data_IF_244930875066
#
_entry.id   IF_244930875066
#
_cell.length_a   1.000
_cell.length_b   1.000
_cell.length_c   1.000
_cell.angle_alpha   90.00
_cell.angle_beta   90.00
_cell.angle_gamma   90.00
#
_symmetry.space_group_name_H-M   'P 1'
#
loop_
_entity.id
_entity.type
_entity.pdbx_description
1 polymer ?
#
# COMPACT_ATOMS: atom_id res chain seq x y z
N UNK A 1 4.10 23.04 -0.90
CA UNK A 1 4.02 24.24 -0.49
C UNK A 1 2.38 24.72 -0.87
N UNK A 2 1.87 24.87 -0.08
CA UNK A 2 0.01 25.52 -0.48
C UNK A 2 0.19 26.99 -0.08
N UNK A 3 -0.28 27.22 -1.63
CA UNK A 3 0.00 28.99 -1.73
C UNK A 3 -1.22 29.21 -1.02
N UNK A 4 -1.18 30.68 0.10
CA UNK A 4 -2.55 31.45 0.78
C UNK A 4 -3.29 31.72 -0.28
N UNK A 5 -4.30 31.47 0.09
CA UNK A 5 -5.63 32.12 -0.94
C UNK A 5 -5.23 34.13 -1.14
N UNK A 6 -4.32 34.72 0.03
CA UNK A 6 -4.33 35.87 0.91
C UNK A 6 -3.76 36.23 -0.27
N UNK A 7 -2.92 36.06 -0.99
CA UNK A 7 -1.46 36.59 -1.72
C UNK A 7 -1.94 37.17 -2.96
N UNK A 8 -3.68 37.69 -3.55
CA UNK A 8 -3.83 37.95 -4.47
C UNK A 8 -4.92 39.28 -4.20
N UNK A 9 -4.78 39.75 -3.03
CA UNK A 9 -4.91 41.30 -2.89
C UNK A 9 -4.34 42.33 -3.27
N UNK A 10 -4.10 42.88 -4.24
CA UNK A 10 -4.03 43.81 -4.86
C UNK A 10 -4.57 44.86 -5.00
N UNK A 11 -4.70 45.69 -4.31
CA UNK A 11 -6.18 46.52 -4.82
C UNK A 11 -5.52 48.00 -5.65
N UNK A 12 -5.84 47.71 -6.71
CA UNK A 12 -5.31 48.53 -8.08
C UNK A 12 -6.93 49.35 -7.95
N UNK A 13 -6.62 50.82 -7.71
CA UNK A 13 -7.98 51.63 -8.26
C UNK A 13 -9.10 51.39 -9.52
N UNK A 14 -9.92 50.78 -9.17
CA UNK A 14 -10.76 51.00 -10.08
C UNK A 14 -11.25 49.15 -9.95
N UNK A 15 -10.79 48.49 -9.86
CA UNK A 15 -11.44 46.84 -9.96
C UNK A 15 -12.96 46.55 -9.12
N UNK A 16 -13.72 46.15 -10.02
CA UNK A 16 -14.48 46.13 -9.41
C UNK A 16 -15.31 45.28 -8.36
N UNK A 17 -15.89 45.22 -7.31
CA UNK A 17 -16.03 44.74 -6.22
C UNK A 17 -16.69 43.42 -6.24
N UNK A 18 -16.79 42.17 -5.24
CA UNK A 18 -17.15 40.79 -5.54
C UNK A 18 -19.06 41.32 -5.44
N UNK A 19 -19.34 39.87 -6.33
CA UNK A 19 -21.03 40.00 -6.42
C UNK A 19 -21.52 39.73 -5.09
N UNK A 20 -21.84 41.11 -4.53
CA UNK A 20 -22.61 40.83 -3.25
C UNK A 20 -22.66 42.33 -2.01
N UNK A 21 -21.32 42.67 -3.00
CA UNK A 21 -21.41 44.18 -2.59
C UNK A 21 -21.80 45.32 -2.95
N UNK A 22 -22.72 46.15 -2.95
CA UNK A 22 -23.13 47.63 -3.72
C UNK A 22 -22.43 47.90 -4.26
N UNK A 23 -22.29 48.22 -5.50
CA UNK A 23 -21.84 48.96 -6.34
C UNK A 23 -20.69 49.98 -5.58
N UNK A 24 -20.08 51.01 -6.36
CA UNK A 24 -19.59 52.15 -5.98
C UNK A 24 -20.23 53.44 -5.60
N UNK A 25 -19.92 53.48 -4.59
CA UNK A 25 -21.04 54.10 -3.73
C UNK A 25 -21.29 55.66 -3.88
N UNK A 26 -22.25 55.80 -5.10
CA UNK A 26 -22.79 56.57 -5.92
C UNK A 26 -23.66 57.36 -4.94
N UNK A 27 -23.75 57.86 -3.26
CA UNK A 27 -24.40 58.52 -2.55
C UNK A 27 -23.05 59.90 -2.18
N UNK A 28 -22.21 59.35 -2.57
CA UNK A 28 -20.73 60.55 -1.95
C UNK A 28 -21.24 61.84 -1.61
N UNK A 29 -22.03 62.24 -2.35
CA UNK A 29 -22.35 64.14 -2.18
C UNK A 29 -23.01 64.55 -1.13
N UNK A 30 -23.54 63.46 -0.02
CA UNK A 30 -24.70 64.09 1.01
C UNK A 30 -24.70 63.16 2.50
N UNK A 31 -23.56 61.94 2.19
CA UNK A 31 -23.58 61.21 3.51
C UNK A 31 -22.29 61.74 5.16
N UNK A 32 -23.15 61.36 5.91
CA UNK A 32 -21.47 61.76 6.93
C UNK A 32 -20.70 60.71 6.91
N UNK A 33 -19.71 61.34 7.56
CA UNK A 33 -18.13 60.05 7.37
C UNK A 33 -18.81 58.76 8.24
N UNK A 34 -19.40 59.31 9.26
CA UNK A 34 -20.12 58.26 10.41
C UNK A 34 -20.94 57.15 9.28
N UNK A 35 -21.92 57.63 8.16
CA UNK A 35 -22.60 57.09 7.85
C UNK A 35 -22.30 55.86 6.71
N UNK A 36 -20.99 56.46 5.69
CA UNK A 36 -20.18 55.50 5.31
C UNK A 36 -19.33 54.21 6.20
N UNK A 37 -18.76 54.74 7.08
CA UNK A 37 -18.09 53.98 8.16
C UNK A 37 -19.22 52.87 8.35
N UNK A 38 -20.48 52.73 8.94
CA UNK A 38 -21.91 52.03 8.97
C UNK A 38 -22.03 50.98 8.16
N UNK A 39 -22.10 51.65 7.09
CA UNK A 39 -22.01 50.82 5.33
C UNK A 39 -21.54 49.69 5.46
N UNK A 40 -19.54 50.45 5.29
CA UNK A 40 -18.63 49.59 5.57
C UNK A 40 -18.69 48.57 6.58
N UNK A 41 -18.80 48.62 7.65
CA UNK A 41 -18.87 47.47 8.72
C UNK A 41 -19.98 46.47 8.58
N UNK A 42 -21.19 46.56 8.26
CA UNK A 42 -22.31 46.04 7.87
C UNK A 42 -21.73 45.28 5.83
N UNK A 43 -21.27 46.13 5.49
CA UNK A 43 -21.05 44.91 3.80
C UNK A 43 -19.47 44.15 4.78
N UNK A 44 -18.96 44.29 5.79
CA UNK A 44 -17.96 43.58 6.02
C UNK A 44 -18.26 42.38 6.61
N UNK A 45 -19.02 42.67 7.71
CA UNK A 45 -19.90 41.35 8.59
C UNK A 45 -20.56 40.67 7.50
N UNK A 46 -21.48 41.13 6.51
CA UNK A 46 -22.37 40.24 5.72
C UNK A 46 -21.19 39.03 4.89
N UNK A 47 -20.16 39.58 4.50
CA UNK A 47 -19.00 38.95 4.04
C UNK A 47 -18.42 37.96 4.94
N UNK A 48 -18.30 38.47 6.32
CA UNK A 48 -17.49 37.53 6.79
C UNK A 48 -18.61 36.20 7.43
N UNK A 49 -19.83 36.46 7.22
CA UNK A 49 -20.82 35.28 7.66
C UNK A 49 -21.23 34.64 6.20
N UNK A 50 -21.15 35.56 5.09
CA UNK A 50 -21.46 34.49 3.90
C UNK A 50 -19.99 33.17 3.86
N UNK A 51 -19.00 34.24 4.09
CA UNK A 51 -18.07 33.12 4.18
C UNK A 51 -17.42 31.94 5.04
N UNK A 52 -18.17 32.37 6.16
CA UNK A 52 -18.60 31.35 7.43
C UNK A 52 -19.29 30.22 7.01
N UNK A 53 -20.35 30.47 6.27
CA UNK A 53 -21.54 29.25 5.34
C UNK A 53 -21.02 28.72 4.34
N UNK A 54 -20.16 29.25 3.67
CA UNK A 54 -19.56 28.88 2.83
C UNK A 54 -18.27 27.60 3.09
N UNK A 55 -17.59 27.95 4.68
CA UNK A 55 -16.75 27.54 4.29
C UNK A 55 -17.44 26.29 5.20
N UNK A 56 -18.50 26.24 6.33
CA UNK A 56 -18.95 25.10 6.97
C UNK A 56 -19.11 23.85 6.00
N UNK A 57 -19.78 24.38 4.58
CA UNK A 57 -20.25 23.83 3.81
C UNK A 57 -19.36 22.93 3.22
N UNK A 58 -18.39 23.43 3.05
CA UNK A 58 -17.16 22.98 2.32
C UNK A 58 -16.52 22.19 3.29
N UNK A 59 -16.19 21.97 4.82
CA UNK A 59 -15.52 21.47 6.04
C UNK A 59 -16.73 19.78 5.92
N UNK A 60 -17.75 20.25 6.03
CA UNK A 60 -19.10 19.34 5.57
C UNK A 60 -18.71 18.29 4.84
N UNK A 61 -18.51 18.68 3.18
CA UNK A 61 -18.39 18.24 2.46
C UNK A 61 -17.40 17.58 2.80
N UNK A 62 -15.77 17.75 2.61
CA UNK A 62 -14.67 17.29 3.29
C UNK A 62 -14.64 16.07 4.06
N UNK A 63 -15.00 16.72 5.31
CA UNK A 63 -15.50 15.33 6.23
C UNK A 63 -16.16 14.24 5.70
N UNK A 64 -17.22 14.70 4.86
CA UNK A 64 -17.64 13.24 4.31
C UNK A 64 -17.19 12.41 3.39
N UNK A 65 -16.24 12.89 2.40
CA UNK A 65 -15.26 12.48 1.86
C UNK A 65 -14.53 11.88 2.24
N UNK A 66 -13.76 12.39 3.47
CA UNK A 66 -12.46 11.46 4.16
C UNK A 66 -13.12 10.14 4.92
N UNK A 67 -14.68 10.09 5.35
CA UNK A 67 -15.42 9.49 6.36
C UNK A 67 -15.36 7.70 4.99
N UNK A 68 -16.22 9.01 3.83
CA UNK A 68 -15.64 7.24 2.36
C UNK A 68 -14.47 7.04 1.92
N UNK A 69 -13.27 7.51 2.56
CA UNK A 69 -11.95 6.79 1.99
C UNK A 69 -11.54 6.00 3.09
N UNK A 70 -11.76 6.76 4.33
CA UNK A 70 -11.39 6.00 5.52
C UNK A 70 -12.45 4.33 5.84
N UNK A 71 -13.45 4.21 5.16
CA UNK A 71 -13.80 2.67 5.09
C UNK A 71 -13.13 2.01 3.89
N UNK A 72 -13.45 2.78 2.94
CA UNK A 72 -12.52 2.16 1.79
C UNK A 72 -11.23 1.40 2.06
N UNK A 73 -10.33 2.29 2.73
CA UNK A 73 -9.16 2.09 3.40
C UNK A 73 -9.20 0.61 4.18
N UNK A 74 -10.36 0.55 5.20
CA UNK A 74 -10.45 -0.62 6.19
C UNK A 74 -10.74 -1.46 5.42
N UNK A 75 -11.60 -1.45 4.54
CA UNK A 75 -11.96 -2.82 3.21
C UNK A 75 -11.03 -3.32 3.15
N UNK A 76 -9.90 -2.53 2.21
CA UNK A 76 -8.94 -2.96 1.50
C UNK A 76 -7.65 -3.62 2.72
N UNK A 77 -7.72 -2.91 3.68
CA UNK A 77 -6.58 -3.10 4.73
C UNK A 77 -6.89 -4.86 5.32
N UNK A 78 -8.27 -4.97 5.52
CA UNK A 78 -8.98 -6.26 6.36
C UNK A 78 -8.86 -7.47 4.97
N UNK A 79 -9.09 -6.95 3.69
CA UNK A 79 -8.38 -7.82 2.71
C UNK A 79 -7.35 -8.37 2.69
N UNK A 80 -6.47 -7.49 3.17
CA UNK A 80 -4.78 -8.12 3.09
C UNK A 80 -4.35 -8.57 3.94
N UNK A 81 -5.00 -8.48 5.13
CA UNK A 81 -4.66 -9.58 6.02
C UNK A 81 -5.52 -10.68 6.50
N UNK A 82 -6.43 -10.56 5.46
CA UNK A 82 -6.84 -12.30 5.40
C UNK A 82 -6.13 -13.17 4.38
N UNK A 83 -5.63 -12.36 3.34
CA UNK A 83 -4.59 -12.90 2.49
C UNK A 83 -3.35 -13.11 3.06
N UNK A 84 -2.64 -12.46 3.71
CA UNK A 84 -1.49 -12.78 4.37
C UNK A 84 -1.73 -14.13 5.41
N UNK A 85 -2.78 -13.64 6.45
CA UNK A 85 -3.15 -15.37 6.82
C UNK A 85 -2.89 -16.23 6.47
N UNK A 86 -4.09 -16.70 4.93
CA UNK A 86 -3.88 -17.45 3.94
C UNK A 86 -2.41 -18.10 4.11
N UNK A 87 -1.47 -16.94 3.43
CA UNK A 87 -0.20 -16.93 2.74
C UNK A 87 1.18 -17.71 4.06
N UNK A 88 0.71 -17.09 4.90
CA UNK A 88 1.40 -17.65 5.96
C UNK A 88 1.11 -18.96 6.26
N UNK A 89 -0.05 -19.18 6.44
CA UNK A 89 -0.09 -20.56 6.78
C UNK A 89 -0.04 -21.71 5.52
N UNK A 90 0.42 -21.23 4.27
CA UNK A 90 0.63 -21.73 3.23
C UNK A 90 2.14 -22.34 3.59
N UNK A 91 2.75 -20.92 3.90
CA UNK A 91 4.19 -21.01 4.11
C UNK A 91 4.62 -22.24 4.67
N UNK A 92 3.41 -22.52 6.20
CA UNK A 92 4.09 -22.93 7.09
C UNK A 92 3.80 -24.37 6.76
N UNK A 93 2.93 -24.83 5.80
CA UNK A 93 2.35 -25.94 5.26
C UNK A 93 3.54 -26.29 4.07
N UNK A 94 3.84 -26.05 3.09
CA UNK A 94 5.40 -25.98 2.65
C UNK A 94 6.85 -25.95 3.40
N UNK A 95 6.57 -25.33 4.67
CA UNK A 95 7.97 -25.63 5.25
C UNK A 95 8.05 -27.08 6.07
N UNK A 96 7.00 -27.35 6.22
CA UNK A 96 6.70 -28.71 7.10
C UNK A 96 6.71 -30.41 5.84
N UNK A 97 6.40 -29.82 4.68
CA UNK A 97 6.43 -30.39 3.55
C UNK A 97 8.30 -31.12 2.85
N UNK A 98 8.77 -29.63 2.79
CA UNK A 98 9.98 -29.34 2.50
C UNK A 98 10.93 -30.36 3.76
N UNK A 99 10.87 -29.93 4.99
CA UNK A 99 11.37 -30.62 6.00
C UNK A 99 11.02 -32.55 5.99
N UNK A 100 10.01 -32.92 5.70
CA UNK A 100 10.23 -34.36 5.21
C UNK A 100 10.48 -34.70 4.16
N UNK A 101 10.39 -33.94 2.72
CA UNK A 101 11.01 -34.09 1.53
C UNK A 101 12.47 -34.32 1.68
N UNK A 102 13.48 -33.28 2.48
CA UNK A 102 14.77 -33.21 2.82
C UNK A 102 14.91 -34.28 3.72
N UNK A 103 14.40 -35.14 4.35
CA UNK A 103 14.58 -36.40 5.58
C UNK A 103 14.41 -37.74 4.29
N UNK A 104 13.36 -37.53 3.65
CA UNK A 104 13.43 -38.68 3.01
C UNK A 104 14.09 -38.78 1.61
N UNK A 105 14.67 -38.01 1.30
CA UNK A 105 15.90 -37.61 0.57
C UNK A 105 17.27 -38.15 0.76
N UNK A 106 17.60 -37.66 2.26
CA UNK A 106 18.91 -38.54 3.15
C UNK A 106 18.84 -39.62 3.18
N UNK A 107 17.54 -40.36 3.51
CA UNK A 107 17.08 -42.08 3.81
C UNK A 107 17.38 -42.36 2.67
N UNK A 108 17.03 -42.39 1.07
CA UNK A 108 17.18 -42.44 -0.13
C UNK A 108 18.72 -42.76 -0.64
N UNK A 109 19.27 -41.47 0.04
CA UNK A 109 20.38 -41.54 -0.37
C UNK A 109 21.45 -42.67 0.48
N UNK A 110 21.37 -42.74 1.78
CA UNK A 110 22.11 -43.57 2.26
C UNK A 110 21.46 -45.02 2.07
N UNK A 111 20.28 -45.20 1.58
CA UNK A 111 19.78 -46.53 1.23
C UNK A 111 20.76 -46.78 -0.26
N UNK A 112 20.75 -46.06 -1.19
CA UNK A 112 21.38 -46.42 -2.33
C UNK A 112 23.16 -46.63 -2.04
N UNK A 113 24.40 -45.61 -1.13
CA UNK A 113 25.34 -45.91 -1.06
C UNK A 113 25.16 -47.58 -0.38
N UNK A 114 24.35 -47.81 0.42
CA UNK A 114 24.49 -49.08 1.09
C UNK A 114 24.25 -50.20 0.25
N UNK A 115 23.80 -49.74 -1.26
CA UNK A 115 23.31 -51.04 -2.01
C UNK A 115 24.03 -50.62 -3.23
N UNK A 116 25.00 -49.83 -3.57
CA UNK A 116 26.19 -49.81 -4.50
C UNK A 116 27.49 -50.27 -3.81
N UNK A 117 27.45 -50.60 -2.45
CA UNK A 117 28.80 -50.56 -1.99
C UNK A 117 28.26 -52.47 -2.03
N UNK A 118 27.49 -52.62 -1.66
CA UNK A 118 26.97 -54.40 -1.94
C UNK A 118 26.97 -54.71 -3.01
N UNK A 119 26.50 -54.21 -3.98
CA UNK A 119 26.65 -54.22 -5.41
C UNK A 119 27.90 -54.25 -6.09
N UNK A 120 29.01 -53.53 -5.51
CA UNK A 120 30.40 -53.93 -5.70
C UNK A 120 31.43 -54.99 -5.03
N UNK A 121 30.74 -55.12 -3.59
CA UNK A 121 31.27 -56.46 -2.70
C UNK A 121 31.14 -57.85 -4.08
N UNK A 122 29.82 -57.64 -4.32
CA UNK A 122 29.35 -58.60 -5.09
C UNK A 122 30.37 -59.16 -6.23
N UNK A 123 30.13 -58.09 -6.86
CA UNK A 123 30.67 -57.68 -8.38
C UNK A 123 32.26 -57.99 -8.27
N UNK A 124 33.40 -57.88 -7.25
CA UNK A 124 34.07 -57.85 -6.79
C UNK A 124 34.54 -59.20 -6.52
N UNK A 125 33.73 -60.42 -5.89
CA UNK A 125 33.13 -61.60 -5.24
C UNK A 125 33.48 -62.20 -6.44
N UNK A 126 32.30 -61.87 -7.62
CA UNK A 126 32.16 -63.15 -9.19
C UNK A 126 33.27 -62.43 -9.76
N UNK A 127 33.88 -61.62 -9.99
CA UNK A 127 35.52 -61.46 -10.65
C UNK A 127 36.63 -62.91 -10.28
N UNK A 128 36.69 -62.62 -8.52
CA UNK A 128 37.36 -63.57 -8.12
C UNK A 128 37.21 -64.90 -8.32
N UNK A 129 36.01 -65.37 -8.38
CA UNK A 129 35.59 -66.54 -8.61
C UNK A 129 35.66 -66.96 -10.19
N UNK A 130 35.30 -66.04 -11.19
CA UNK A 130 35.60 -66.57 -12.45
C UNK A 130 37.55 -66.37 -13.05
N UNK A 131 37.95 -66.00 -11.85
CA UNK A 131 39.89 -66.09 -12.23
C UNK A 131 39.86 -67.20 -11.66
N UNK A 132 39.49 -68.04 -10.21
CA UNK A 132 39.65 -69.12 -10.21
C UNK A 132 39.50 -70.05 -10.97
N UNK A 133 38.78 -70.26 -11.70
CA UNK A 133 38.14 -70.82 -12.59
C UNK A 133 39.05 -71.74 -13.79
N UNK A 134 39.52 -69.96 -14.12
CA UNK A 134 39.97 -69.94 -15.15
C UNK A 134 41.55 -70.86 -15.31
N UNK A 135 42.47 -71.09 -14.32
CA UNK A 135 43.16 -71.87 -14.10
C UNK A 135 43.16 -73.33 -14.12
N UNK A 136 41.68 -73.96 -13.86
CA UNK A 136 41.27 -75.78 -14.19
C UNK A 136 41.52 -75.42 -15.04
N UNK A 137 40.35 -75.01 -16.36
CA UNK A 137 40.53 -75.41 -17.63
C UNK A 137 41.63 -75.88 -18.61
N UNK A 138 42.91 -74.80 -17.71
CA UNK A 138 43.84 -75.03 -19.20
C UNK A 138 44.91 -76.33 -18.55
N UNK A 139 44.09 -77.69 -18.00
CA UNK A 139 45.10 -78.77 -17.86
C UNK A 139 43.85 -80.09 -18.80
N UNK A 140 43.84 -79.80 -19.86
CA UNK A 140 42.99 -80.93 -20.62
C UNK A 140 43.74 -80.87 -21.61
#
# INVERSE_FOLDING_TARGET
MMKSPLDKIHLTPGQALPPGFPGPFILADSLSSVETLLTNIQGLLKVALDNARIQEKQIQQEKKELRMELYREREIRENLERQLAVELQSRTTMQKRLKKEKKAKRKLQEALEFESKRREQVEQALKQATTGDSGLRMLK
#
